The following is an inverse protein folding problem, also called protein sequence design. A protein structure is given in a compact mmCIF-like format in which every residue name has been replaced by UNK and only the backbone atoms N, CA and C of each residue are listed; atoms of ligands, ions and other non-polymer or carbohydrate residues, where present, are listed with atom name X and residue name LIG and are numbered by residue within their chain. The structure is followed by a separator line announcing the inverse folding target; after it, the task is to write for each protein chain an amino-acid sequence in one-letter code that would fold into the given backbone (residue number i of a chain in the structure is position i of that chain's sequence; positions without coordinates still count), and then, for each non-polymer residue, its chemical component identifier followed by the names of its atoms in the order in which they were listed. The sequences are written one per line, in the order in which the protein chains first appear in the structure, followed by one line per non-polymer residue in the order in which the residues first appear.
data_IF_900533743980
#
_entry.id   IF_900533743980
#
_cell.length_a   1.000
_cell.length_b   1.000
_cell.length_c   1.000
_cell.angle_alpha   90.00
_cell.angle_beta   90.00
_cell.angle_gamma   90.00
#
_symmetry.space_group_name_H-M   'P 1'
#
loop_
_entity.id
_entity.type
_entity.pdbx_description
1 polymer ?
#
# COMPACT_ATOMS: atom_id res chain seq x y z
N UNK A 1 12.48 13.30 -29.93
CA UNK A 1 12.48 13.19 -29.26
C UNK A 1 12.79 13.32 -28.74
N UNK A 2 12.31 12.83 -29.13
CA UNK A 2 11.98 13.36 -27.69
C UNK A 2 10.91 13.10 -27.81
N UNK A 3 9.83 12.66 -28.48
CA UNK A 3 8.73 12.51 -28.15
C UNK A 3 8.58 11.01 -27.03
N UNK A 4 9.67 10.06 -27.46
CA UNK A 4 9.24 8.52 -27.06
C UNK A 4 10.09 8.54 -25.49
N UNK A 5 11.59 9.80 -25.42
CA UNK A 5 12.31 10.00 -24.54
C UNK A 5 11.20 11.17 -23.68
N UNK A 6 10.63 12.09 -24.06
CA UNK A 6 9.95 12.73 -22.94
C UNK A 6 9.33 11.63 -22.36
N UNK A 7 7.99 10.96 -23.14
CA UNK A 7 7.41 10.05 -22.80
C UNK A 7 8.03 8.82 -21.38
N UNK A 8 9.20 8.61 -21.77
CA UNK A 8 10.35 7.62 -20.45
C UNK A 8 10.36 8.61 -19.46
N UNK A 9 10.89 9.80 -19.46
CA UNK A 9 11.16 10.62 -18.31
C UNK A 9 10.03 10.94 -17.56
N UNK A 10 8.62 11.28 -18.34
CA UNK A 10 7.88 11.55 -17.62
C UNK A 10 7.33 10.09 -16.42
N UNK A 11 7.39 9.29 -17.31
CA UNK A 11 7.04 7.95 -16.37
C UNK A 11 8.17 7.37 -15.08
N UNK A 12 9.08 7.87 -15.72
CA UNK A 12 10.07 7.56 -14.56
C UNK A 12 10.00 8.99 -13.61
N UNK A 13 9.27 9.93 -13.71
CA UNK A 13 9.37 10.93 -12.77
C UNK A 13 8.60 10.66 -11.89
N UNK A 14 7.17 10.09 -12.76
CA UNK A 14 5.98 9.78 -11.89
C UNK A 14 6.19 8.58 -11.05
N UNK A 15 7.11 7.32 -11.71
CA UNK A 15 7.49 6.36 -10.03
C UNK A 15 8.29 7.10 -9.07
N UNK A 16 9.09 8.34 -9.67
CA UNK A 16 10.03 8.33 -8.70
C UNK A 16 8.96 9.29 -7.43
N UNK A 17 8.04 10.02 -8.04
CA UNK A 17 7.15 11.02 -6.90
C UNK A 17 6.07 10.27 -6.25
N UNK A 18 5.81 9.10 -6.97
CA UNK A 18 4.67 8.22 -6.55
C UNK A 18 4.90 7.02 -6.33
N UNK A 19 5.09 6.26 -5.28
CA UNK A 19 5.18 5.18 -4.90
C UNK A 19 4.90 4.23 -5.74
N UNK A 20 5.17 2.84 -6.09
CA UNK A 20 4.17 1.71 -7.03
C UNK A 20 3.04 1.62 -6.18
N UNK A 21 2.09 1.09 -6.46
CA UNK A 21 0.94 0.81 -5.42
C UNK A 21 1.01 0.03 -4.45
N UNK A 22 1.77 -1.58 -4.88
CA UNK A 22 1.91 -2.44 -3.60
C UNK A 22 2.90 -1.23 -2.21
N UNK A 23 3.95 -0.30 -2.93
CA UNK A 23 4.28 0.03 -1.26
C UNK A 23 3.84 1.08 -0.67
N UNK A 24 2.33 2.09 -1.53
CA UNK A 24 1.97 2.81 -1.06
C UNK A 24 0.43 2.14 0.13
N UNK A 25 0.67 1.14 -0.10
CA UNK A 25 -0.23 0.36 0.46
C UNK A 25 0.76 -0.39 1.84
N UNK A 26 1.71 -0.69 1.34
CA UNK A 26 2.19 -1.45 2.75
C UNK A 26 2.93 -0.03 3.08
N UNK A 27 2.93 1.09 2.68
CA UNK A 27 3.35 2.23 3.73
C UNK A 27 2.21 2.61 4.82
N UNK A 28 1.22 2.51 3.87
CA UNK A 28 -0.53 3.03 4.87
C UNK A 28 -0.42 2.11 5.98
N UNK A 29 -0.20 0.61 5.72
CA UNK A 29 -0.70 -0.31 6.72
C UNK A 29 0.25 0.06 7.65
N UNK A 30 2.00 0.22 7.47
CA UNK A 30 2.64 0.14 8.22
C UNK A 30 2.58 1.49 9.20
N UNK A 31 2.06 2.74 8.62
CA UNK A 31 1.50 3.64 9.31
C UNK A 31 0.68 3.80 10.56
N UNK A 32 -0.33 2.95 10.13
CA UNK A 32 -1.30 2.58 10.98
C UNK A 32 -1.00 1.75 12.35
N UNK A 33 0.32 0.52 11.62
CA UNK A 33 0.15 -0.14 12.50
C UNK A 33 1.54 0.41 13.61
N UNK A 34 2.08 1.18 13.23
CA UNK A 34 3.61 2.07 13.80
C UNK A 34 2.92 3.56 14.87
N UNK A 35 2.14 4.17 13.81
CA UNK A 35 1.77 5.64 14.62
C UNK A 35 0.53 6.15 14.65
N UNK A 36 -0.16 4.86 14.25
CA UNK A 36 -1.91 5.02 15.04
C UNK A 36 -2.01 4.41 15.90
N UNK A 37 -1.98 2.71 15.79
CA UNK A 37 -2.75 1.92 16.59
C UNK A 37 -1.50 1.40 17.92
N UNK A 38 0.02 1.55 17.21
CA UNK A 38 0.76 0.83 17.97
C UNK A 38 1.13 -0.65 18.27
N UNK A 39 0.14 -1.20 17.63
CA UNK A 39 0.15 -2.59 17.83
C UNK A 39 0.21 -3.49 16.48
N UNK A 40 0.56 -4.82 16.69
CA UNK A 40 0.56 -5.71 14.65
C UNK A 40 -1.03 -5.73 14.81
N UNK A 41 -2.33 -5.95 15.55
CA UNK A 41 -3.24 -6.01 15.03
C UNK A 41 -4.62 -4.92 15.81
N UNK A 42 -5.40 -4.28 14.59
CA UNK A 42 -6.09 -3.50 15.04
C UNK A 42 -7.19 -3.38 14.10
N UNK A 43 -7.98 -2.72 14.89
CA UNK A 43 -9.48 -2.07 13.91
C UNK A 43 -9.80 -0.83 13.09
N UNK A 44 -9.58 -0.52 12.17
CA UNK A 44 -9.79 0.21 11.28
C UNK A 44 -11.18 1.19 10.88
N UNK A 45 -11.65 2.07 11.35
CA UNK A 45 -12.74 2.63 11.14
C UNK A 45 -12.89 3.55 10.21
N UNK A 46 -12.49 2.92 8.99
CA UNK A 46 -12.61 3.44 7.91
C UNK A 46 -12.81 2.24 6.78
N UNK A 47 -13.32 3.32 5.42
CA UNK A 47 -13.80 2.24 4.72
C UNK A 47 -12.85 1.59 3.99
N UNK A 48 -12.93 1.17 2.84
CA UNK A 48 -11.98 0.56 1.57
C UNK A 48 -11.83 2.00 0.60
N UNK A 49 -12.75 2.72 0.67
CA UNK A 49 -12.67 4.07 0.06
C UNK A 49 -11.61 4.86 0.43
N UNK A 50 -11.94 4.90 2.06
CA UNK A 50 -11.27 6.12 2.81
C UNK A 50 -9.72 5.38 2.88
N UNK A 51 -9.49 3.82 3.13
CA UNK A 51 -7.69 3.76 2.83
C UNK A 51 -7.71 3.71 1.19
N UNK A 52 -8.60 3.47 0.08
CA UNK A 52 -7.91 3.78 -1.22
C UNK A 52 -7.28 5.36 -1.55
N UNK A 53 -8.00 6.39 -0.90
CA UNK A 53 -7.73 7.58 -0.61
C UNK A 53 -6.40 8.24 -0.05
N UNK A 54 -6.00 7.57 1.09
CA UNK A 54 -4.77 7.44 2.04
C UNK A 54 -4.12 7.11 1.13
N UNK A 55 -4.25 5.99 0.60
CA UNK A 55 -3.40 5.34 -0.37
C UNK A 55 -3.08 6.13 -1.83
N UNK A 56 -3.81 6.75 -2.33
CA UNK A 56 -3.92 7.50 -3.60
C UNK A 56 -3.82 6.31 -4.43
N UNK A 57 -4.79 6.02 -4.41
CA UNK A 57 -5.28 5.23 -5.58
C UNK A 57 -6.97 4.98 -5.67
N UNK A 58 -7.56 3.66 -6.76
CA UNK A 58 -8.54 3.39 -6.43
C UNK A 58 -9.47 2.62 -5.33
N UNK A 59 -10.30 2.26 -5.13
CA UNK A 59 -10.70 1.25 -4.24
C UNK A 59 -10.72 -0.26 -4.71
N UNK A 60 -10.48 -0.51 -6.28
CA UNK A 60 -10.36 -1.52 -6.79
C UNK A 60 -8.84 -1.83 -6.96
N UNK A 61 -8.21 -0.81 -7.13
CA UNK A 61 -6.73 -1.24 -7.15
C UNK A 61 -6.50 -1.59 -5.50
N UNK A 62 -6.26 -0.56 -4.45
CA UNK A 62 -6.69 -1.16 -2.93
C UNK A 62 -6.76 -3.00 -2.72
N UNK A 63 -8.16 -2.82 -3.22
CA UNK A 63 -8.94 -4.10 -2.42
C UNK A 63 -8.27 -5.27 -3.21
N UNK A 64 -7.49 -5.13 -4.35
CA UNK A 64 -6.88 -6.21 -4.87
C UNK A 64 -5.31 -6.65 -4.35
N UNK A 65 -4.71 -5.34 -4.31
CA UNK A 65 -3.59 -5.32 -3.60
C UNK A 65 -3.87 -5.90 -2.33
N UNK A 66 -4.46 -5.42 -1.36
CA UNK A 66 -4.88 -5.97 -0.11
C UNK A 66 -5.09 -7.47 0.02
N UNK A 67 -5.51 -8.31 -1.29
CA UNK A 67 -5.88 -9.43 -1.40
C UNK A 67 -4.35 -9.94 -1.79
N UNK A 68 -3.55 -9.35 -2.40
CA UNK A 68 -2.33 -10.33 -2.74
C UNK A 68 -1.56 -10.39 -1.91
N UNK A 69 -1.71 -8.80 -0.52
CA UNK A 69 -1.02 -9.59 0.71
C UNK A 69 -1.43 -10.54 1.43
N UNK A 70 -3.01 -10.82 1.36
CA UNK A 70 -3.55 -12.00 2.31
C UNK A 70 -3.04 -13.20 1.61
N UNK A 71 -2.87 -13.54 0.30
CA UNK A 71 -2.44 -14.68 -0.11
C UNK A 71 -1.22 -14.70 -0.22
N UNK A 72 -0.33 -13.61 -0.05
CA UNK A 72 0.64 -13.84 0.15
C UNK A 72 1.36 -14.40 2.09
N UNK A 73 0.40 -14.01 2.87
CA UNK A 73 0.60 -14.30 4.06
C UNK A 73 0.98 -12.99 5.02
N UNK A 74 1.50 -11.75 4.28
CA UNK A 74 1.84 -10.88 4.79
C UNK A 74 0.95 -10.02 5.76
N UNK A 75 -0.31 -10.11 5.45
CA UNK A 75 -1.57 -9.75 6.37
C UNK A 75 -2.24 -10.66 6.59
N UNK A 76 -3.20 -10.13 7.31
CA UNK A 76 -4.77 -11.08 8.07
C UNK A 76 -6.10 -9.72 7.87
N UNK A 77 -6.72 -9.80 7.63
CA UNK A 77 -7.72 -9.17 7.25
C UNK A 77 -9.42 -9.50 7.57
N UNK A 78 -10.09 -9.15 8.49
CA UNK A 78 -11.28 -10.08 9.14
C UNK A 78 -12.26 -8.57 9.34
N UNK A 79 -12.98 -8.19 7.97
CA UNK A 79 -14.39 -6.95 7.98
C UNK A 79 -12.75 -5.94 8.21
N UNK A 80 -12.76 -4.82 9.22
CA UNK A 80 -12.53 -3.73 8.95
C UNK A 80 -11.11 -4.30 10.20
N UNK A 81 -10.66 -5.39 11.11
CA UNK A 81 -9.36 -5.72 11.76
C UNK A 81 -8.74 -6.48 10.37
N UNK A 82 -7.19 -5.54 10.63
CA UNK A 82 -5.98 -5.43 10.06
C UNK A 82 -5.21 -6.81 10.93
N UNK A 83 -4.06 -7.53 10.38
CA UNK A 83 -3.23 -8.21 10.89
C UNK A 83 -2.17 -8.11 10.75
N UNK A 84 -0.74 -7.80 11.09
CA UNK A 84 0.00 -7.62 10.05
C UNK A 84 1.23 -8.67 10.41
N UNK A 85 1.17 -10.17 9.31
CA UNK A 85 2.25 -10.87 9.73
C UNK A 85 2.97 -11.43 9.73
N UNK A 86 3.48 -10.70 8.79
CA UNK A 86 4.99 -10.36 8.32
C UNK A 86 5.68 -8.83 8.28
N UNK A 87 5.69 -8.14 8.98
CA UNK A 87 6.03 -6.97 9.24
C UNK A 87 7.31 -6.64 8.35
N UNK A 88 8.70 -7.61 8.13
CA UNK A 88 9.60 -7.17 7.24
C UNK A 88 9.59 -7.00 6.12
N UNK A 89 8.63 -8.08 5.45
CA UNK A 89 8.36 -8.50 4.36
C UNK A 89 7.63 -6.96 3.28
N UNK A 90 6.72 -6.69 4.74
CA UNK A 90 5.75 -5.27 4.00
C UNK A 90 6.59 -3.93 4.20
N UNK A 91 7.65 -3.77 5.20
CA UNK A 91 8.61 -2.98 4.64
C UNK A 91 9.31 -3.05 3.82
N UNK A 92 9.56 -4.14 3.36
CA UNK A 92 10.72 -4.33 1.92
C UNK A 92 9.61 -3.93 0.91
N UNK A 93 8.35 -4.55 0.61
CA UNK A 93 7.89 -3.91 0.13
C UNK A 93 7.18 -2.30 -0.31
N UNK A 94 7.10 -1.73 1.15
CA UNK A 94 7.39 -0.18 1.22
C UNK A 94 8.29 0.52 0.89
N UNK A 95 9.90 0.15 0.77
CA UNK A 95 10.71 0.67 0.44
C UNK A 95 10.96 0.27 -1.13
N UNK A 96 10.95 -0.58 -1.66
CA UNK A 96 10.90 -1.15 -3.02
C UNK A 96 9.88 -1.14 -4.39
N UNK A 97 8.41 -0.85 -3.70
CA UNK A 97 7.24 -1.19 -4.37
C UNK A 97 6.33 0.31 -4.38
#
# INVERSE_FOLDING_TARGET
HHTKQNNYLVNKLVNLTQKYMPGRVADTLLYLQNEVYKKDKFSVPLTRQDLSEMSNMTKESLVRILQQFKSSGLIKVSGNTFEILDESDLQSISRNG
#
